data_IF_595949720205
#
_entry.id   IF_595949720205
#
_cell.length_a   1.000
_cell.length_b   1.000
_cell.length_c   1.000
_cell.angle_alpha   90.00
_cell.angle_beta   90.00
_cell.angle_gamma   90.00
#
_symmetry.space_group_name_H-M   'P 1'
#
loop_
_entity.id
_entity.type
_entity.pdbx_description
1 polymer ?
#
# COMPACT_ATOMS: atom_id res chain seq x y z
N UNK A 1 -22.73 -53.22 -27.16
CA UNK A 1 -22.76 -51.46 -26.89
C UNK A 1 -23.28 -50.75 -26.07
N UNK A 2 -23.13 -50.51 -24.61
CA UNK A 2 -23.62 -49.53 -23.47
C UNK A 2 -22.21 -49.87 -22.43
N UNK A 3 -21.41 -49.11 -22.62
CA UNK A 3 -20.38 -48.42 -21.27
C UNK A 3 -19.84 -47.60 -21.48
N UNK A 4 -20.09 -46.73 -22.84
CA UNK A 4 -19.50 -45.11 -22.67
C UNK A 4 -20.50 -43.87 -21.84
N UNK A 5 -21.50 -44.22 -20.74
CA UNK A 5 -21.99 -43.21 -20.40
C UNK A 5 -21.66 -43.04 -19.07
N UNK A 6 -21.54 -44.20 -18.63
CA UNK A 6 -20.93 -43.73 -17.08
C UNK A 6 -19.19 -43.16 -16.90
N UNK A 7 -18.99 -43.49 -17.62
CA UNK A 7 -17.18 -42.69 -18.06
C UNK A 7 -17.35 -41.34 -17.57
N UNK A 8 -18.20 -40.94 -18.73
CA UNK A 8 -18.02 -39.12 -19.14
C UNK A 8 -18.57 -38.59 -17.67
N UNK A 9 -20.02 -39.52 -17.44
CA UNK A 9 -20.46 -38.61 -15.93
C UNK A 9 -19.62 -38.04 -14.64
N UNK A 10 -18.49 -39.43 -14.87
CA UNK A 10 -17.53 -39.09 -13.87
C UNK A 10 -16.39 -38.08 -13.90
N UNK A 11 -16.22 -38.11 -14.78
CA UNK A 11 -15.18 -36.93 -14.94
C UNK A 11 -15.02 -35.76 -14.96
N UNK A 12 -16.89 -35.13 -15.84
CA UNK A 12 -17.81 -34.51 -15.49
C UNK A 12 -17.59 -33.74 -14.26
N UNK A 13 -17.86 -34.56 -13.04
CA UNK A 13 -17.94 -34.79 -11.97
C UNK A 13 -16.62 -33.79 -11.28
N UNK A 14 -15.35 -34.66 -11.84
CA UNK A 14 -14.12 -34.70 -11.30
C UNK A 14 -13.84 -32.88 -11.58
N UNK A 15 -13.78 -32.65 -12.73
CA UNK A 15 -13.80 -31.25 -13.30
C UNK A 15 -14.54 -30.42 -12.88
N UNK A 16 -15.29 -30.53 -12.57
CA UNK A 16 -16.44 -29.40 -11.68
C UNK A 16 -15.69 -29.63 -10.03
N UNK A 17 -15.56 -30.34 -9.43
CA UNK A 17 -14.90 -30.67 -8.17
C UNK A 17 -13.86 -29.96 -7.75
N UNK A 18 -12.64 -30.35 -9.32
CA UNK A 18 -11.31 -29.88 -9.17
C UNK A 18 -11.40 -27.99 -9.42
N UNK A 19 -12.39 -27.45 -9.82
CA UNK A 19 -12.75 -26.02 -10.21
C UNK A 19 -13.62 -25.50 -9.02
N UNK A 20 -14.40 -25.86 -8.68
CA UNK A 20 -14.41 -25.94 -7.05
C UNK A 20 -13.51 -25.39 -6.17
N UNK A 21 -12.84 -26.38 -5.84
CA UNK A 21 -11.59 -26.50 -5.64
C UNK A 21 -10.80 -25.55 -5.82
N UNK A 22 -10.56 -25.47 -6.95
CA UNK A 22 -9.29 -24.15 -7.85
C UNK A 22 -10.18 -22.27 -7.32
N UNK A 23 -11.55 -22.27 -7.29
CA UNK A 23 -12.54 -21.40 -7.04
C UNK A 23 -12.30 -21.16 -5.20
N UNK A 24 -11.89 -21.71 -4.68
CA UNK A 24 -12.50 -21.90 -3.02
C UNK A 24 -11.12 -21.61 -2.76
N UNK A 25 -9.87 -22.08 -3.30
CA UNK A 25 -8.64 -21.65 -2.84
C UNK A 25 -8.09 -20.09 -3.09
N UNK A 26 -9.09 -20.11 -4.62
CA UNK A 26 -8.53 -18.20 -5.05
C UNK A 26 -9.55 -17.34 -4.14
N UNK A 27 -10.78 -17.93 -3.65
CA UNK A 27 -11.19 -17.05 -3.03
C UNK A 27 -10.73 -16.73 -1.42
N UNK A 28 -10.32 -18.04 -0.77
CA UNK A 28 -9.91 -17.93 0.74
C UNK A 28 -8.29 -16.84 0.32
N UNK A 29 -7.50 -17.25 -0.78
CA UNK A 29 -6.71 -16.62 -0.83
C UNK A 29 -6.81 -14.94 -0.64
N UNK A 30 -7.83 -14.33 -1.48
CA UNK A 30 -8.37 -13.08 -1.99
C UNK A 30 -8.82 -12.51 -0.19
N UNK A 31 -9.32 -13.49 0.45
CA UNK A 31 -9.63 -13.03 1.58
C UNK A 31 -8.56 -12.71 2.57
N UNK A 32 -7.35 -13.41 2.52
CA UNK A 32 -6.51 -13.49 3.37
C UNK A 32 -5.09 -12.53 3.13
N UNK A 33 -5.36 -11.82 2.09
CA UNK A 33 -5.24 -10.72 1.54
C UNK A 33 -5.52 -9.81 2.34
N UNK A 34 -7.00 -9.54 2.16
CA UNK A 34 -7.37 -8.51 2.59
C UNK A 34 -7.01 -8.27 4.20
N UNK A 35 -7.62 -9.28 4.95
CA UNK A 35 -7.16 -9.36 6.36
C UNK A 35 -5.38 -9.16 6.35
N UNK A 36 -4.14 -9.09 5.68
CA UNK A 36 -3.45 -9.07 5.67
C UNK A 36 -3.30 -7.08 5.68
N UNK A 37 -3.65 -6.96 5.07
CA UNK A 37 -3.92 -5.27 4.66
C UNK A 37 -4.65 -4.39 6.18
N UNK A 38 -5.39 -4.89 6.24
CA UNK A 38 -6.32 -4.89 7.86
C UNK A 38 -5.44 -4.65 8.82
N UNK A 39 -5.17 -5.62 8.91
CA UNK A 39 -3.83 -6.37 10.21
C UNK A 39 -2.53 -5.44 10.14
N UNK A 40 -2.25 -4.86 8.63
CA UNK A 40 -0.92 -3.88 8.83
C UNK A 40 -1.14 -2.41 9.57
N UNK A 41 -2.65 -2.64 9.08
CA UNK A 41 -3.22 -0.71 9.64
C UNK A 41 -3.28 -0.94 10.82
N UNK A 42 -3.68 -2.46 11.52
CA UNK A 42 -3.95 -2.27 13.31
C UNK A 42 -2.76 -2.81 14.34
N UNK A 43 -1.56 -3.26 13.35
CA UNK A 43 -0.01 -3.39 13.77
C UNK A 43 0.69 -2.44 14.41
N UNK A 44 0.01 -1.01 13.08
CA UNK A 44 1.18 -0.06 13.68
C UNK A 44 1.04 0.64 14.80
N UNK A 45 1.47 1.00 15.90
CA UNK A 45 0.72 2.33 17.10
C UNK A 45 0.63 3.09 17.18
N UNK A 46 -0.44 3.72 16.78
CA UNK A 46 -0.50 5.11 16.89
C UNK A 46 -0.11 6.31 15.89
N UNK A 47 1.21 5.27 14.76
CA UNK A 47 1.69 6.42 13.73
C UNK A 47 1.42 6.46 12.79
N UNK A 48 -0.04 7.10 12.60
CA UNK A 48 -0.78 7.62 11.38
C UNK A 48 0.20 7.89 10.29
N UNK A 49 0.31 7.00 9.08
CA UNK A 49 1.07 6.95 7.65
C UNK A 49 0.59 7.28 6.18
N UNK A 50 0.94 7.86 5.58
CA UNK A 50 0.34 8.02 4.26
C UNK A 50 1.65 8.17 3.23
N UNK A 51 1.34 7.54 2.13
CA UNK A 51 2.66 7.21 1.45
C UNK A 51 2.17 7.37 -0.46
N UNK A 52 3.08 8.04 -1.11
CA UNK A 52 2.94 8.26 -2.46
C UNK A 52 4.27 7.64 -3.43
N UNK A 53 3.28 6.67 -4.22
CA UNK A 53 4.76 6.12 -5.43
C UNK A 53 4.77 6.95 -6.89
N UNK A 54 5.96 7.59 -7.04
CA UNK A 54 5.89 8.66 -8.19
C UNK A 54 7.49 8.09 -8.98
N UNK A 55 7.71 7.79 -9.81
CA UNK A 55 8.81 7.85 -11.07
C UNK A 55 10.19 6.82 -10.17
N UNK A 56 9.34 5.81 -9.45
CA UNK A 56 10.16 4.95 -8.87
C UNK A 56 10.52 5.47 -7.21
N UNK A 57 10.27 6.54 -6.97
CA UNK A 57 10.64 7.46 -5.82
C UNK A 57 9.30 6.77 -4.83
N UNK A 58 9.09 6.15 -3.81
CA UNK A 58 8.23 6.37 -2.55
C UNK A 58 8.50 7.69 -1.54
N UNK A 59 7.54 8.10 -1.21
CA UNK A 59 7.22 9.13 -0.56
C UNK A 59 6.21 8.49 0.56
N UNK A 60 6.98 8.69 1.74
CA UNK A 60 6.52 8.30 3.18
C UNK A 60 5.94 9.64 3.74
N UNK A 61 5.10 9.68 4.36
CA UNK A 61 4.80 11.11 5.59
C UNK A 61 4.57 9.85 6.77
N UNK A 62 4.59 10.70 7.97
CA UNK A 62 4.53 9.39 9.23
C UNK A 62 4.30 10.53 10.11
N UNK A 63 2.93 10.77 11.21
CA UNK A 63 2.74 11.53 12.22
C UNK A 63 3.40 11.39 13.46
N UNK A 64 4.27 11.67 14.43
CA UNK A 64 4.94 11.73 15.69
C UNK A 64 5.33 13.25 16.21
N UNK A 65 5.79 12.76 16.75
CA UNK A 65 7.20 14.06 17.25
C UNK A 65 8.30 14.01 17.21
N UNK A 66 9.25 13.74 16.14
CA UNK A 66 9.03 14.68 15.25
C UNK A 66 8.20 13.63 14.27
N UNK A 67 6.85 14.62 13.25
CA UNK A 67 6.42 13.74 11.90
C UNK A 67 7.72 13.77 11.00
N UNK A 68 7.54 12.65 9.98
CA UNK A 68 8.61 13.07 9.22
C UNK A 68 8.02 12.99 8.14
N UNK A 69 8.87 13.11 6.71
CA UNK A 69 8.55 12.80 5.18
C UNK A 69 10.02 11.92 4.97
N UNK A 70 9.63 11.10 4.28
CA UNK A 70 11.36 10.75 3.66
C UNK A 70 10.79 9.95 2.13
N UNK A 71 11.76 9.87 1.57
CA UNK A 71 11.59 9.45 -0.13
C UNK A 71 12.93 8.70 0.13
N UNK A 72 12.29 7.73 -0.65
CA UNK A 72 13.18 6.55 -0.92
C UNK A 72 13.17 5.71 -2.22
N UNK A 73 14.40 5.47 -2.95
CA UNK A 73 14.36 4.66 -4.04
C UNK A 73 13.72 3.37 -3.81
N UNK A 74 13.01 3.37 -4.97
CA UNK A 74 11.97 1.88 -4.75
C UNK A 74 12.90 0.54 -5.02
N UNK A 75 13.43 1.05 -6.15
CA UNK A 75 14.83 -0.29 -6.18
C UNK A 75 15.69 -0.61 -5.72
N UNK A 76 16.61 -0.26 -4.77
CA UNK A 76 17.85 -0.50 -3.72
C UNK A 76 16.60 -0.27 -2.05
N UNK A 77 15.78 0.41 -1.80
CA UNK A 77 14.94 0.92 -1.04
C UNK A 77 15.95 1.85 -0.18
N UNK A 78 16.94 2.73 -0.87
CA UNK A 78 17.87 3.70 -0.19
C UNK A 78 17.05 5.09 -0.42
N UNK A 79 17.37 6.04 1.34
CA UNK A 79 16.68 6.62 1.68
C UNK A 79 17.52 7.90 0.63
N UNK A 80 16.74 8.54 0.10
CA UNK A 80 17.18 9.72 -0.91
C UNK A 80 17.11 11.32 -0.31
N UNK A 81 16.33 11.43 0.62
CA UNK A 81 16.41 12.56 1.62
C UNK A 81 15.44 12.28 2.63
N UNK A 82 15.10 13.42 3.92
CA UNK A 82 14.47 13.25 4.74
C UNK A 82 14.49 14.42 5.24
N UNK A 83 12.43 15.02 5.52
CA UNK A 83 12.65 15.91 6.17
C UNK A 83 11.85 15.78 7.35
N UNK A 84 12.03 16.99 8.59
CA UNK A 84 11.22 17.05 10.07
C UNK A 84 10.18 17.72 9.66
N UNK A 85 8.61 17.71 10.14
CA UNK A 85 7.79 18.41 10.30
C UNK A 85 7.65 18.61 11.66
N UNK A 86 8.38 18.84 12.72
CA UNK A 86 8.03 18.69 13.46
C UNK A 86 6.23 17.91 14.25
N UNK A 87 6.39 18.40 15.35
CA UNK A 87 5.08 17.68 16.42
C UNK A 87 4.00 17.70 15.16
N UNK A 88 3.55 16.55 14.92
CA UNK A 88 2.15 16.02 13.99
C UNK A 88 1.30 14.80 14.60
N UNK A 89 0.39 15.56 15.29
CA UNK A 89 -0.59 14.36 15.79
C UNK A 89 -1.78 14.12 14.61
N UNK A 90 -1.99 14.80 13.79
CA UNK A 90 -2.71 14.29 13.02
C UNK A 90 -2.63 13.63 11.41
N UNK A 91 -2.93 12.53 11.13
CA UNK A 91 -2.89 11.79 9.23
C UNK A 91 -2.28 12.89 8.44
N UNK A 92 -1.24 12.49 8.17
CA UNK A 92 -0.94 13.40 7.21
C UNK A 92 -1.76 12.98 5.69
N UNK A 93 -1.82 13.70 4.83
CA UNK A 93 -1.95 13.77 3.37
C UNK A 93 -0.71 13.86 2.37
N UNK A 94 -0.51 12.97 1.75
CA UNK A 94 0.85 13.40 0.32
C UNK A 94 -0.03 13.44 -1.00
N UNK A 95 0.35 14.52 -1.57
CA UNK A 95 0.19 14.88 -3.02
C UNK A 95 1.59 15.07 -3.88
N UNK A 96 1.81 14.57 -4.79
CA UNK A 96 3.23 14.44 -5.45
C UNK A 96 2.76 15.40 -6.89
N UNK A 97 3.39 16.38 -7.80
CA UNK A 97 3.12 16.59 -8.50
C UNK A 97 5.29 16.64 -9.61
N UNK A 98 4.95 16.86 -10.82
CA UNK A 98 6.65 16.82 -11.19
C UNK A 98 7.41 17.52 -10.58
N UNK A 99 7.39 18.33 -10.06
CA UNK A 99 8.88 19.22 -8.71
C UNK A 99 8.66 19.28 -7.67
N UNK A 100 7.60 19.19 -7.21
CA UNK A 100 6.40 19.27 -5.90
C UNK A 100 6.12 18.00 -5.28
N UNK A 101 5.93 18.37 -3.61
CA UNK A 101 5.13 17.25 -2.73
C UNK A 101 4.87 18.44 -1.91
N UNK A 102 3.39 18.02 -2.05
CA UNK A 102 2.22 18.92 -0.95
C UNK A 102 2.28 17.48 0.33
N UNK A 103 1.99 18.34 1.51
CA UNK A 103 1.78 17.76 2.66
C UNK A 103 0.78 17.95 3.34
N UNK A 104 -0.26 17.77 3.40
CA UNK A 104 -1.30 18.18 4.01
C UNK A 104 -1.39 17.35 5.57
N UNK A 105 -1.18 18.68 6.68
CA UNK A 105 -1.85 18.23 8.14
C UNK A 105 -2.45 18.85 8.98
N UNK A 106 -3.72 18.57 9.38
CA UNK A 106 -4.91 18.55 10.05
C UNK A 106 -4.48 19.97 11.15
N UNK A 107 -4.57 21.29 11.13
CA UNK A 107 -4.51 22.27 11.75
C UNK A 107 -2.84 22.87 11.73
N UNK A 108 -1.89 22.58 10.81
CA UNK A 108 -0.64 23.43 10.38
C UNK A 108 -1.11 24.12 9.06
N UNK A 109 0.02 25.04 8.75
CA UNK A 109 0.17 25.05 7.26
C UNK A 109 0.23 23.88 6.69
N UNK A 110 -0.29 23.92 5.37
CA UNK A 110 0.44 22.91 4.51
C UNK A 110 1.56 23.16 4.06
N UNK A 111 2.41 22.15 4.08
CA UNK A 111 3.65 22.24 3.56
C UNK A 111 4.31 21.89 2.14
N UNK A 112 4.73 22.54 1.44
CA UNK A 112 5.33 22.51 0.06
C UNK A 112 6.70 22.13 0.13
N UNK A 113 7.09 20.90 -0.42
CA UNK A 113 8.37 20.31 -0.77
C UNK A 113 9.09 20.35 -1.74
N UNK A 114 10.40 20.53 -1.82
CA UNK A 114 10.98 20.18 -3.70
C UNK A 114 11.26 18.53 -3.17
N UNK A 115 10.59 17.99 -4.53
CA UNK A 115 10.66 16.67 -4.63
C UNK A 115 12.36 16.06 -4.80
N UNK A 116 13.12 16.78 -5.35
CA UNK A 116 14.47 16.14 -5.31
C UNK A 116 15.15 16.54 -3.78
N UNK A 117 14.94 17.50 -3.07
CA UNK A 117 15.57 17.81 -1.96
C UNK A 117 15.09 17.30 -0.85
N UNK A 118 13.93 17.56 -0.72
CA UNK A 118 13.06 17.13 0.71
C UNK A 118 13.12 18.70 1.04
N UNK A 119 13.91 20.16 0.66
CA UNK A 119 13.68 21.37 0.95
C UNK A 119 12.30 22.12 1.04
N UNK A 120 11.95 22.33 1.99
CA UNK A 120 10.26 23.47 2.18
C UNK A 120 10.93 24.58 1.02
N UNK A 121 9.70 24.78 -0.14
CA UNK A 121 9.60 25.91 -0.40
C UNK A 121 8.96 27.03 -0.33
N UNK A 122 9.02 28.49 -0.30
CA UNK A 122 8.25 29.09 0.46
C UNK A 122 7.24 29.37 -0.63
#
# INVERSE_FOLDING_TARGET
MVEEGKSGKRVVAVLLGLVLVAALLAWFGATQLEKRTLAGQQAGGDQLTAAVLSEGVLYEAQSGDPGIVIAKDVGSGKELWRTELGAVASQPALSVSEELIEVQIAGTPWMTLDRSTGEPVE
#
